data_IF_183776889421
#
_entry.id   IF_183776889421
#
_cell.length_a   1.000
_cell.length_b   1.000
_cell.length_c   1.000
_cell.angle_alpha   90.00
_cell.angle_beta   90.00
_cell.angle_gamma   90.00
#
_symmetry.space_group_name_H-M   'P 1'
#
loop_
_entity.id
_entity.type
_entity.pdbx_description
1 polymer ?
#
# COMPACT_ATOMS: atom_id res chain seq x y z
N UNK A 1 -1.45 14.42 8.28
CA UNK A 1 -1.66 13.33 7.23
C UNK A 1 -3.58 13.51 7.65
N UNK A 2 -4.42 13.73 6.82
CA UNK A 2 -5.34 12.65 6.49
C UNK A 2 -5.90 12.01 7.60
N UNK A 3 -6.62 11.90 8.05
CA UNK A 3 -7.51 10.63 8.58
C UNK A 3 -7.70 9.34 7.66
N UNK A 4 -8.07 9.95 6.93
CA UNK A 4 -8.60 8.79 5.50
C UNK A 4 -6.52 8.34 4.87
N UNK A 5 -6.18 9.25 4.52
CA UNK A 5 -4.51 9.00 4.45
C UNK A 5 -4.32 8.07 5.62
N UNK A 6 -4.34 8.19 6.97
CA UNK A 6 -3.92 7.28 7.68
C UNK A 6 -4.39 6.05 8.03
N UNK A 7 -6.14 6.10 7.46
CA UNK A 7 -6.59 4.87 7.67
C UNK A 7 -6.13 3.91 6.37
N UNK A 8 -6.03 4.62 4.84
CA UNK A 8 -5.23 3.88 4.10
C UNK A 8 -4.21 3.26 4.37
N UNK A 9 -2.86 3.50 4.70
CA UNK A 9 -1.82 3.21 5.05
C UNK A 9 -1.94 2.03 5.88
N UNK A 10 -2.43 2.60 7.08
CA UNK A 10 -3.05 1.32 7.77
C UNK A 10 -3.65 -0.12 7.30
N UNK A 11 -4.76 0.18 6.72
CA UNK A 11 -5.35 -1.43 6.05
C UNK A 11 -4.11 -1.90 5.05
N UNK A 12 -3.08 -1.10 4.41
CA UNK A 12 -2.43 -1.56 3.65
C UNK A 12 -1.56 -1.87 4.37
N UNK A 13 -0.99 -2.02 5.64
CA UNK A 13 -0.31 -2.78 6.59
C UNK A 13 -0.91 -4.13 6.94
N UNK A 14 -2.25 -3.98 7.38
CA UNK A 14 -2.29 -4.80 8.25
C UNK A 14 -3.37 -6.65 7.17
N UNK A 15 -3.61 -5.69 6.06
CA UNK A 15 -4.01 -6.21 5.04
C UNK A 15 -3.14 -6.82 3.79
N UNK A 16 -2.37 -7.77 3.70
CA UNK A 16 -1.51 -8.14 1.96
C UNK A 16 -2.46 -8.18 0.83
N UNK A 17 -3.40 -8.30 0.76
CA UNK A 17 -3.99 -8.31 -0.54
C UNK A 17 -4.73 -6.99 -0.32
N UNK A 18 -5.06 -5.97 0.50
CA UNK A 18 -5.22 -4.86 -0.01
C UNK A 18 -4.12 -4.12 -0.29
N UNK A 19 -3.10 -4.40 0.40
CA UNK A 19 -1.48 -3.66 0.11
C UNK A 19 -1.08 -3.82 -1.37
N UNK A 20 -1.45 -5.25 -1.95
CA UNK A 20 -1.04 -5.20 -3.33
C UNK A 20 -2.47 -4.72 -4.48
N UNK A 21 -3.15 -4.36 -4.12
CA UNK A 21 -3.81 -3.55 -4.65
C UNK A 21 -3.59 -1.85 -4.59
N UNK A 22 -3.37 -1.38 -3.61
CA UNK A 22 -2.46 -0.21 -3.21
C UNK A 22 -1.47 -0.12 -4.28
N UNK A 23 -0.61 -0.81 -4.04
CA UNK A 23 0.75 -0.52 -4.83
C UNK A 23 0.91 -1.07 -6.35
N UNK A 24 -0.26 -1.17 -6.76
CA UNK A 24 -0.94 -1.95 -8.28
C UNK A 24 -1.99 -0.63 -9.18
N UNK A 25 -2.97 -0.05 -7.81
CA UNK A 25 -3.62 1.07 -8.50
C UNK A 25 -4.31 1.85 -7.03
N UNK A 26 -3.17 2.61 -6.60
CA UNK A 26 -3.56 3.79 -5.07
C UNK A 26 -4.82 4.28 -5.30
N UNK A 27 -5.04 4.62 -6.61
CA UNK A 27 -6.51 5.72 -6.26
C UNK A 27 -7.99 4.09 -6.34
N UNK A 28 -8.10 3.65 -7.25
CA UNK A 28 -8.77 2.43 -7.22
C UNK A 28 -8.82 2.14 -5.82
N UNK A 29 -7.97 1.52 -5.40
CA UNK A 29 -7.78 1.16 -3.97
C UNK A 29 -8.44 1.70 -2.24
N UNK A 30 -8.12 3.43 -2.61
CA UNK A 30 -8.64 4.54 -1.88
C UNK A 30 -9.97 4.19 -2.43
N UNK A 31 -10.86 4.68 -3.16
CA UNK A 31 -12.02 4.73 -3.94
C UNK A 31 -13.22 3.14 -3.39
N UNK A 32 -12.24 2.11 -3.81
CA UNK A 32 -12.57 0.86 -2.98
C UNK A 32 -12.78 0.66 -1.35
N UNK A 33 -12.34 1.66 -0.97
CA UNK A 33 -12.13 1.17 0.67
C UNK A 33 -13.17 2.77 0.91
N UNK A 34 -13.65 3.71 -0.01
CA UNK A 34 -14.65 4.90 0.58
C UNK A 34 -13.59 5.65 1.13
N UNK A 35 -12.66 5.60 0.82
CA UNK A 35 -11.47 6.85 1.70
C UNK A 35 -11.51 7.99 0.30
N UNK A 36 -11.26 9.36 1.45
CA UNK A 36 -11.00 10.72 0.55
C UNK A 36 -9.52 11.05 0.98
N UNK A 37 -8.47 10.91 1.04
CA UNK A 37 -7.05 11.07 1.17
C UNK A 37 -7.42 12.56 0.71
N UNK A 38 -6.55 13.40 1.43
CA UNK A 38 -6.37 15.05 0.40
C UNK A 38 -4.98 14.77 -0.87
N UNK A 39 -5.62 15.16 -1.90
CA UNK A 39 -5.23 15.37 -3.20
C UNK A 39 -3.43 15.34 -3.27
N UNK A 40 -2.71 16.13 -2.25
CA UNK A 40 -1.24 16.58 -2.32
C UNK A 40 -0.90 15.21 -1.30
N UNK A 41 -2.02 13.93 -0.67
CA UNK A 41 -1.23 12.95 -0.22
C UNK A 41 -1.19 11.98 -1.21
N UNK A 42 -2.72 11.78 -2.08
CA UNK A 42 -2.66 10.65 -3.02
C UNK A 42 -1.38 11.07 -4.09
N UNK A 43 -0.73 12.46 -4.30
CA UNK A 43 -0.20 12.88 -5.05
C UNK A 43 1.63 12.16 -5.30
N UNK A 44 1.73 12.29 -4.01
CA UNK A 44 2.91 12.07 -3.02
C UNK A 44 2.66 10.64 -2.81
N UNK A 45 1.85 9.79 -2.75
CA UNK A 45 1.46 8.10 -2.90
C UNK A 45 1.86 7.63 -4.68
N UNK A 46 1.44 8.50 -5.32
CA UNK A 46 1.69 7.77 -6.36
C UNK A 46 3.02 8.06 -7.44
N UNK A 47 3.50 8.83 -6.49
CA UNK A 47 5.06 9.37 -6.85
C UNK A 47 6.39 8.19 -6.37
N UNK A 48 5.68 7.89 -4.72
CA UNK A 48 6.69 6.98 -4.36
C UNK A 48 6.34 5.66 -5.02
N UNK A 49 5.28 5.11 -5.63
CA UNK A 49 4.66 3.99 -5.94
C UNK A 49 4.97 4.28 -8.13
N UNK A 50 5.29 5.19 -8.38
CA UNK A 50 6.12 5.21 -9.95
C UNK A 50 7.50 4.94 -9.67
N UNK A 51 8.24 4.82 -8.61
CA UNK A 51 9.56 3.86 -8.66
C UNK A 51 9.50 2.75 -8.56
N UNK A 52 10.00 1.80 -9.75
CA UNK A 52 10.15 0.42 -9.87
C UNK A 52 11.09 -0.15 -8.91
N UNK A 53 11.84 0.34 -8.65
CA UNK A 53 12.76 0.52 -7.37
C UNK A 53 12.08 -0.56 -6.25
N UNK A 54 11.23 1.20 -5.91
CA UNK A 54 10.30 0.81 -4.52
C UNK A 54 9.82 -0.67 -4.50
N UNK A 55 8.85 -0.35 -5.48
CA UNK A 55 8.02 -1.95 -6.12
C UNK A 55 8.53 -3.05 -5.91
N UNK A 56 9.82 -3.13 -6.51
CA UNK A 56 10.68 -4.74 -6.19
C UNK A 56 10.83 -4.78 -4.47
N UNK A 57 10.72 -3.69 -3.81
CA UNK A 57 11.41 -3.84 -2.44
C UNK A 57 10.45 -4.18 -2.10
N UNK A 58 9.05 -3.78 -2.08
CA UNK A 58 7.94 -4.07 -1.59
C UNK A 58 7.42 -5.82 -1.48
N UNK A 59 7.52 -6.31 -2.64
CA UNK A 59 7.56 -7.58 -3.47
C UNK A 59 8.42 -8.37 -2.40
N UNK A 60 9.71 -8.07 -2.57
CA UNK A 60 10.74 -8.85 -1.44
C UNK A 60 9.91 -8.81 0.16
N UNK A 61 9.76 -7.97 0.57
CA UNK A 61 9.33 -7.56 2.41
C UNK A 61 7.84 -8.85 1.97
N UNK A 62 7.36 -9.03 1.30
CA UNK A 62 6.02 -9.80 1.08
C UNK A 62 7.04 -11.16 1.20
N UNK A 63 7.79 -11.50 0.20
CA UNK A 63 8.27 -12.78 0.39
C UNK A 63 9.01 -13.84 1.19
N UNK A 64 9.45 -12.53 1.86
CA UNK A 64 10.48 -12.90 3.47
C UNK A 64 9.92 -13.05 4.44
N UNK A 65 8.64 -12.39 4.57
CA UNK A 65 7.35 -12.31 5.63
C UNK A 65 6.75 -13.97 5.38
N UNK A 66 6.51 -14.17 4.26
CA UNK A 66 6.02 -15.39 4.17
C UNK A 66 6.69 -17.00 4.54
N UNK A 67 8.67 -16.46 4.04
CA UNK A 67 9.40 -17.67 4.42
C UNK A 67 9.24 -17.71 6.44
N UNK A 68 9.51 -16.50 6.30
CA UNK A 68 9.05 -16.93 8.30
C UNK A 68 8.21 -17.52 8.64
N UNK A 69 6.87 -17.30 8.37
CA UNK A 69 6.16 -17.90 8.69
C UNK A 69 5.79 -19.68 8.53
N UNK A 70 6.44 -20.41 7.64
CA UNK A 70 6.54 -21.27 7.13
C UNK A 70 7.49 -22.67 8.26
N UNK A 71 8.06 -22.20 8.82
CA UNK A 71 8.68 -22.82 10.24
C UNK A 71 7.77 -22.55 11.45
N UNK A 72 6.65 -23.48 11.37
CA UNK A 72 6.07 -23.91 12.89
C UNK A 72 5.79 -25.24 12.95
#
# INVERSE_FOLDING_TARGET
MSADFERLIGRAVLDPAFRKRLLADPDAAAKEAGLQPAPEEMDRLRKALADPAQRKQLEQIDQQTASLSGWS
#
